data_IF_930114838299
#
_entry.id   IF_930114838299
#
_cell.length_a   1.000
_cell.length_b   1.000
_cell.length_c   1.000
_cell.angle_alpha   90.00
_cell.angle_beta   90.00
_cell.angle_gamma   90.00
#
_symmetry.space_group_name_H-M   'P 1'
#
loop_
_entity.id
_entity.type
_entity.pdbx_description
1 polymer ?
#
# COMPACT_ATOMS: atom_id res chain seq x y z
N UNK A 1 31.13 -22.30 7.07
CA UNK A 1 32.34 -21.30 7.68
C UNK A 1 32.23 -20.04 6.93
N UNK A 2 32.91 -19.95 5.60
CA UNK A 2 32.87 -18.85 4.80
C UNK A 2 31.96 -18.18 4.68
N UNK A 3 30.49 -18.63 4.36
CA UNK A 3 29.58 -18.13 3.90
C UNK A 3 28.42 -17.61 5.49
N UNK A 4 28.80 -18.13 5.83
CA UNK A 4 28.14 -17.80 7.60
C UNK A 4 29.20 -16.65 8.03
N UNK A 5 30.10 -16.53 7.88
CA UNK A 5 31.17 -15.35 8.46
C UNK A 5 30.86 -14.10 7.39
N UNK A 6 30.62 -14.43 5.99
CA UNK A 6 30.42 -13.12 5.15
C UNK A 6 28.34 -12.64 5.42
N UNK A 7 27.63 -13.40 5.81
CA UNK A 7 26.67 -12.70 6.01
C UNK A 7 26.21 -12.16 7.85
N UNK A 8 27.12 -12.72 8.58
CA UNK A 8 27.44 -12.28 9.95
C UNK A 8 28.34 -10.04 9.56
N UNK A 9 28.96 -10.32 8.70
CA UNK A 9 29.60 -9.40 8.13
C UNK A 9 28.47 -8.38 7.29
N UNK A 10 27.68 -8.89 6.60
CA UNK A 10 26.57 -8.08 5.73
C UNK A 10 25.29 -8.14 6.75
N UNK A 11 24.79 -8.36 7.43
CA UNK A 11 23.89 -7.99 8.26
C UNK A 11 24.42 -6.78 9.76
N UNK A 12 26.05 -6.23 9.70
CA UNK A 12 26.51 -5.66 10.31
C UNK A 12 26.52 -4.36 9.33
N UNK A 13 26.90 -4.80 8.02
CA UNK A 13 26.36 -3.43 7.05
C UNK A 13 25.26 -2.73 7.02
N UNK A 14 24.24 -3.67 7.28
CA UNK A 14 23.17 -3.77 6.92
C UNK A 14 22.44 -2.68 8.41
N UNK A 15 22.74 -3.13 9.06
CA UNK A 15 22.52 -2.20 10.79
C UNK A 15 23.44 -0.90 10.65
N UNK A 16 24.30 -1.03 10.02
CA UNK A 16 24.84 0.46 10.12
C UNK A 16 24.44 1.59 9.38
N UNK A 17 23.87 0.98 7.83
CA UNK A 17 23.07 1.63 6.69
C UNK A 17 21.86 2.10 7.34
N UNK A 18 21.08 1.58 8.10
CA UNK A 18 19.71 1.34 8.90
C UNK A 18 19.77 2.89 9.88
N UNK A 19 21.03 3.08 10.59
CA UNK A 19 21.56 3.89 11.24
C UNK A 19 21.47 5.08 10.77
N UNK A 20 22.25 5.01 9.60
CA UNK A 20 22.82 6.02 8.99
C UNK A 20 21.35 6.87 8.55
N UNK A 21 20.50 5.90 8.21
CA UNK A 21 19.11 6.41 6.98
C UNK A 21 17.96 7.21 8.18
N UNK A 22 18.66 6.94 9.50
CA UNK A 22 18.01 7.45 10.31
C UNK A 22 17.93 9.14 10.74
N UNK A 23 19.25 9.30 9.97
CA UNK A 23 19.81 10.61 10.52
C UNK A 23 20.17 11.56 8.78
N UNK A 24 19.86 13.20 9.53
CA UNK A 24 19.74 14.16 7.90
C UNK A 24 20.98 14.51 8.22
N UNK A 25 21.80 14.52 9.28
CA UNK A 25 23.03 14.82 9.34
C UNK A 25 24.51 13.76 9.58
N UNK A 26 25.53 13.81 9.14
CA UNK A 26 26.45 13.12 8.42
C UNK A 26 26.76 12.53 9.99
N UNK A 27 27.17 11.13 10.14
CA UNK A 27 26.95 10.35 11.34
C UNK A 27 29.04 9.90 11.75
N UNK A 28 29.38 10.00 12.87
CA UNK A 28 30.71 9.58 13.17
C UNK A 28 30.68 8.42 13.70
N UNK A 29 31.59 7.39 13.44
CA UNK A 29 31.71 6.04 13.90
C UNK A 29 31.23 5.86 15.64
N UNK A 30 31.56 6.69 16.37
CA UNK A 30 30.98 6.84 17.65
C UNK A 30 29.79 7.12 18.24
N UNK A 31 29.10 7.57 17.41
CA UNK A 31 27.44 7.96 17.25
C UNK A 31 26.70 6.65 16.68
N UNK A 32 27.67 6.17 15.81
CA UNK A 32 26.75 4.86 15.01
C UNK A 32 27.25 3.51 15.83
N UNK A 33 28.13 3.75 16.80
CA UNK A 33 28.54 2.41 17.75
C UNK A 33 27.11 2.51 18.75
N UNK A 34 26.94 3.70 19.62
CA UNK A 34 26.37 4.33 20.74
C UNK A 34 24.78 3.37 20.09
N UNK A 35 24.36 3.74 18.84
CA UNK A 35 22.90 3.94 18.38
C UNK A 35 22.73 2.04 17.62
N UNK A 36 23.74 1.55 17.65
CA UNK A 36 23.66 -0.39 17.36
C UNK A 36 23.87 -0.51 18.73
N UNK A 37 24.55 -0.30 19.95
CA UNK A 37 24.16 -0.87 20.97
C UNK A 37 23.03 -0.94 21.27
N UNK A 38 21.95 0.34 20.68
CA UNK A 38 20.68 0.40 21.98
C UNK A 38 20.00 -0.71 20.80
N UNK A 39 20.28 -0.56 19.75
CA UNK A 39 19.61 -2.26 19.05
C UNK A 39 19.96 -3.22 19.35
N UNK A 40 20.85 -3.57 20.15
CA UNK A 40 21.27 -4.90 20.72
C UNK A 40 22.80 -5.47 20.13
N UNK A 41 23.06 -3.96 19.01
CA UNK A 41 24.31 -4.86 18.06
C UNK A 41 25.23 -3.83 18.55
N UNK A 42 26.39 -4.86 19.56
CA UNK A 42 27.54 -4.37 20.05
C UNK A 42 28.68 -4.38 19.04
N UNK A 43 29.52 -3.15 18.49
CA UNK A 43 30.45 -2.80 17.73
C UNK A 43 31.41 -2.19 18.57
N UNK A 44 32.26 -2.52 18.45
CA UNK A 44 33.77 -1.22 18.92
C UNK A 44 33.82 -0.02 17.37
N UNK A 45 34.04 0.99 18.01
CA UNK A 45 34.25 2.02 16.67
C UNK A 45 35.47 1.70 15.95
N UNK A 46 36.27 1.34 15.88
CA UNK A 46 37.52 0.50 14.90
C UNK A 46 36.61 -0.54 13.78
N UNK A 47 35.72 -1.34 14.57
CA UNK A 47 34.76 -2.37 13.82
C UNK A 47 33.59 -1.66 12.96
N UNK A 48 33.16 -0.47 13.40
CA UNK A 48 32.29 0.87 12.76
C UNK A 48 33.16 0.94 11.73
N UNK A 49 34.41 1.65 12.30
CA UNK A 49 34.73 2.45 10.82
C UNK A 49 35.34 1.24 10.14
N UNK A 50 35.58 0.35 10.34
CA UNK A 50 36.28 -0.84 9.17
C UNK A 50 34.95 -1.54 8.20
N UNK A 51 33.80 -1.48 8.79
CA UNK A 51 32.68 -1.69 7.90
C UNK A 51 32.49 -0.19 6.99
N UNK A 52 32.44 0.65 7.62
CA UNK A 52 32.38 2.07 6.90
C UNK A 52 32.92 2.22 5.58
N UNK A 53 34.73 1.88 5.90
CA UNK A 53 35.14 1.61 4.72
C UNK A 53 34.80 0.67 3.35
N UNK A 54 34.21 -0.42 3.76
CA UNK A 54 33.43 -1.02 2.85
C UNK A 54 32.62 -0.82 2.15
N UNK A 55 31.44 0.37 2.80
CA UNK A 55 30.31 0.60 2.71
C UNK A 55 30.77 1.75 1.33
N UNK A 56 31.94 2.50 1.98
CA UNK A 56 32.56 3.84 0.92
C UNK A 56 32.71 3.15 -0.26
N UNK A 57 33.51 1.61 -0.14
CA UNK A 57 34.45 0.93 -1.40
C UNK A 57 32.84 0.80 -2.23
N UNK A 58 32.00 0.25 -1.68
CA UNK A 58 30.41 -0.65 -1.94
C UNK A 58 29.84 0.75 -3.22
N UNK A 59 29.99 2.23 -2.51
CA UNK A 59 28.99 3.23 -2.57
C UNK A 59 28.09 3.67 -2.23
N UNK A 60 27.89 3.05 -1.02
CA UNK A 60 26.39 3.10 -0.25
C UNK A 60 26.79 4.01 0.77
N UNK A 61 27.69 4.60 1.07
CA UNK A 61 28.10 5.60 1.89
C UNK A 61 28.94 6.71 1.22
N UNK A 62 28.59 7.80 1.68
CA UNK A 62 29.95 8.80 1.03
C UNK A 62 30.53 9.44 2.44
N UNK A 63 32.07 9.90 2.51
CA UNK A 63 32.30 10.40 3.70
C UNK A 63 31.84 12.34 3.36
N UNK A 64 31.81 12.30 4.52
CA UNK A 64 31.58 14.16 4.78
C UNK A 64 32.73 15.13 5.76
N UNK A 65 34.21 14.63 5.63
CA UNK A 65 35.23 15.01 6.45
C UNK A 65 34.67 14.67 8.12
N UNK A 66 35.45 15.38 8.61
CA UNK A 66 35.21 15.41 10.24
C UNK A 66 33.74 14.85 10.82
N UNK A 67 33.18 15.71 10.19
CA UNK A 67 31.38 15.06 10.55
C UNK A 67 31.19 13.64 10.33
N UNK A 68 31.48 13.10 9.44
CA UNK A 68 31.27 11.50 9.49
C UNK A 68 30.87 11.03 8.10
N UNK A 69 29.64 10.41 8.22
CA UNK A 69 28.95 9.31 6.74
C UNK A 69 27.74 9.70 6.33
N UNK A 70 27.57 9.98 5.42
CA UNK A 70 26.00 9.62 4.43
C UNK A 70 25.75 8.43 3.83
N UNK A 71 24.55 8.43 4.00
CA UNK A 71 23.99 7.15 3.11
C UNK A 71 23.98 8.10 1.35
N UNK A 72 24.27 6.94 0.73
CA UNK A 72 23.99 7.59 -0.86
C UNK A 72 22.84 7.52 -1.13
N UNK A 73 21.88 7.57 -2.52
CA UNK A 73 20.87 7.29 -3.33
C UNK A 73 21.20 5.56 -3.50
N UNK A 74 22.50 4.97 -3.27
CA UNK A 74 23.18 3.68 -3.66
C UNK A 74 22.54 2.65 -2.50
N UNK A 75 23.18 3.33 -1.51
CA UNK A 75 22.84 2.62 -0.05
C UNK A 75 21.68 3.28 0.23
N UNK A 76 21.25 3.90 0.11
CA UNK A 76 19.54 3.77 0.54
C UNK A 76 18.72 2.43 0.02
N UNK A 77 18.99 2.39 -1.90
CA UNK A 77 18.26 1.39 -2.64
C UNK A 77 18.59 -0.01 -2.19
N UNK A 78 20.37 -0.34 -1.84
CA UNK A 78 20.59 -1.65 -1.13
C UNK A 78 20.18 -1.54 0.18
N UNK A 79 20.31 -0.80 1.16
CA UNK A 79 19.31 -0.69 2.40
C UNK A 79 17.65 -1.19 2.41
N UNK A 80 17.15 -0.78 1.26
CA UNK A 80 15.71 -1.24 1.11
C UNK A 80 15.47 -2.67 0.46
N UNK A 81 16.78 -3.23 0.02
CA UNK A 81 16.55 -4.42 -0.96
C UNK A 81 17.08 -5.59 0.40
N UNK A 82 17.74 -5.15 0.81
CA UNK A 82 18.23 -6.31 1.97
C UNK A 82 17.72 -6.09 3.42
N UNK A 83 16.90 -4.94 3.56
CA UNK A 83 15.74 -5.57 4.50
C UNK A 83 14.26 -5.86 4.09
N UNK A 84 14.05 -6.04 3.05
CA UNK A 84 13.21 -6.74 2.21
C UNK A 84 12.67 -8.25 2.84
N UNK A 85 13.67 -9.22 3.26
CA UNK A 85 13.40 -10.59 3.97
C UNK A 85 12.65 -10.26 5.73
N UNK A 86 12.93 -8.94 6.28
CA UNK A 86 12.83 -8.33 7.35
C UNK A 86 11.41 -7.80 7.53
N UNK A 87 10.93 -7.20 6.35
CA UNK A 87 9.53 -6.59 5.77
C UNK A 87 8.31 -7.58 5.44
N UNK A 88 9.00 -8.87 5.66
CA UNK A 88 7.49 -9.51 5.23
C UNK A 88 7.04 -9.23 6.58
N UNK A 89 5.95 -9.26 6.27
CA UNK A 89 4.42 -8.90 6.89
C UNK A 89 4.34 -7.16 7.09
N UNK A 90 5.12 -6.66 6.51
CA UNK A 90 5.39 -4.91 6.50
C UNK A 90 3.71 -4.34 5.89
N UNK A 91 3.63 -4.74 5.10
CA UNK A 91 1.67 -4.38 4.41
C UNK A 91 1.12 -4.95 5.00
N UNK A 92 0.73 -5.84 6.07
CA UNK A 92 -0.30 -6.26 7.19
C UNK A 92 0.29 -4.89 8.12
N UNK A 93 1.32 -4.88 8.84
CA UNK A 93 1.53 -3.73 9.66
C UNK A 93 1.35 -2.44 9.36
N UNK A 94 1.18 -1.94 8.05
CA UNK A 94 0.78 -0.65 7.33
C UNK A 94 -0.61 -0.97 7.41
N UNK A 95 -1.11 -1.92 6.99
CA UNK A 95 -2.89 -1.75 7.05
C UNK A 95 -3.15 -1.21 7.90
N UNK A 96 -3.16 -2.28 9.23
CA UNK A 96 -3.38 -1.81 10.46
C UNK A 96 -3.02 -0.41 11.00
N UNK A 97 -1.71 0.22 10.81
CA UNK A 97 -1.97 1.20 11.24
C UNK A 97 -2.31 2.60 10.32
N UNK A 98 -2.41 2.60 9.03
CA UNK A 98 -3.85 3.06 8.43
C UNK A 98 -5.29 3.01 8.89
N UNK A 99 -5.71 1.74 9.05
CA UNK A 99 -6.75 1.59 9.79
C UNK A 99 -6.55 2.08 11.13
N UNK A 100 -5.70 2.33 12.03
CA UNK A 100 -5.83 2.98 13.31
C UNK A 100 -6.25 4.60 13.01
N UNK A 101 -4.95 5.23 11.88
CA UNK A 101 -5.13 6.69 12.19
C UNK A 101 -6.13 6.86 11.35
N UNK A 102 -7.00 5.83 10.26
CA UNK A 102 -8.51 6.49 9.60
C UNK A 102 -9.34 7.67 10.83
N UNK A 103 -9.50 8.90 10.88
CA UNK A 103 -10.58 9.34 11.44
C UNK A 103 -11.76 9.80 10.93
N UNK A 104 -12.01 9.36 9.65
CA UNK A 104 -12.88 9.59 8.48
C UNK A 104 -14.79 9.03 9.22
N UNK A 105 -15.43 9.81 9.76
CA UNK A 105 -16.93 9.94 10.21
C UNK A 105 -18.09 9.84 9.07
N UNK A 106 -18.26 8.77 8.59
CA UNK A 106 -19.34 8.89 7.40
C UNK A 106 -21.01 9.29 7.81
N UNK A 107 -21.27 9.53 8.80
CA UNK A 107 -22.31 10.49 8.74
C UNK A 107 -21.85 11.70 8.72
N UNK A 108 -21.12 12.54 9.25
CA UNK A 108 -20.29 14.30 9.05
C UNK A 108 -19.68 13.79 7.76
N UNK A 109 -19.54 12.92 7.01
CA UNK A 109 -18.23 13.49 6.08
C UNK A 109 -17.18 14.12 6.32
N UNK A 110 -16.55 13.74 7.68
CA UNK A 110 -15.31 14.39 8.12
C UNK A 110 -14.37 13.44 8.20
N UNK A 111 -13.07 13.88 8.44
CA UNK A 111 -11.79 13.21 8.60
C UNK A 111 -10.80 12.47 7.80
N UNK A 112 -9.89 11.83 7.87
CA UNK A 112 -8.94 11.72 7.14
C UNK A 112 -9.14 10.27 6.47
N UNK A 113 -8.95 9.79 5.22
CA UNK A 113 -8.99 8.76 4.71
C UNK A 113 -7.93 8.19 3.69
N UNK A 114 -7.53 6.68 4.41
CA UNK A 114 -6.12 6.46 3.38
C UNK A 114 -6.95 6.28 1.96
N UNK A 115 -5.57 6.45 1.63
CA UNK A 115 -4.95 6.39 -0.30
C UNK A 115 -4.52 5.83 -0.93
N UNK A 116 -4.42 5.65 -2.00
CA UNK A 116 -3.20 4.80 -2.86
C UNK A 116 -2.69 5.78 -3.76
N UNK A 117 -1.59 6.34 -4.51
CA UNK A 117 -1.23 7.27 -5.36
C UNK A 117 -0.43 6.40 -6.29
N UNK A 118 -1.01 7.38 -7.37
CA UNK A 118 -0.44 6.65 -9.00
C UNK A 118 0.32 8.19 -9.41
N UNK A 119 1.27 7.59 -9.76
CA UNK A 119 1.71 8.71 -10.42
C UNK A 119 2.08 8.27 -12.19
N UNK A 120 1.54 9.96 -12.97
CA UNK A 120 1.18 9.62 -14.19
C UNK A 120 1.80 10.51 -15.19
N UNK A 121 2.76 10.56 -16.21
CA UNK A 121 3.04 11.64 -17.20
C UNK A 121 1.86 12.49 -17.68
N UNK A 122 2.15 13.66 -17.38
CA UNK A 122 1.39 14.78 -17.35
C UNK A 122 0.80 14.79 -19.19
N UNK A 123 1.12 13.98 -20.33
CA UNK A 123 1.10 14.10 -21.36
C UNK A 123 0.20 12.97 -21.13
N UNK A 124 0.23 11.81 -20.48
CA UNK A 124 -0.82 10.54 -20.75
C UNK A 124 -1.80 11.05 -19.58
N UNK A 125 -2.42 12.00 -18.77
CA UNK A 125 -3.04 11.86 -17.79
C UNK A 125 -4.19 11.83 -18.05
N UNK A 126 -4.89 12.79 -19.08
CA UNK A 126 -5.94 12.77 -19.93
C UNK A 126 -6.56 11.36 -20.74
N UNK A 127 -5.67 11.02 -21.03
CA UNK A 127 -5.91 9.10 -21.58
C UNK A 127 -5.96 8.49 -20.58
N UNK A 128 -5.50 8.46 -19.49
CA UNK A 128 -5.49 7.33 -18.39
C UNK A 128 -7.14 8.25 -17.37
N UNK A 129 -7.01 8.80 -17.32
CA UNK A 129 -8.75 9.29 -17.13
C UNK A 129 -9.69 9.02 -17.77
N UNK A 130 -9.94 8.71 -18.97
CA UNK A 130 -10.42 8.65 -19.98
C UNK A 130 -10.84 6.79 -19.84
N UNK A 131 -9.37 5.75 -19.65
CA UNK A 131 -9.21 4.94 -19.55
C UNK A 131 -10.13 4.46 -18.52
N UNK A 132 -10.14 5.36 -17.21
CA UNK A 132 -10.38 4.58 -15.93
C UNK A 132 -11.86 4.99 -15.84
N UNK A 133 -12.49 6.04 -16.93
CA UNK A 133 -14.19 6.19 -16.63
C UNK A 133 -15.36 4.96 -17.06
N UNK A 134 -14.78 3.80 -17.48
CA UNK A 134 -15.91 3.08 -17.51
C UNK A 134 -15.89 1.91 -16.36
N UNK A 135 -14.57 2.06 -15.75
CA UNK A 135 -14.65 1.12 -14.11
C UNK A 135 -15.10 2.21 -13.12
N UNK A 136 -14.92 3.30 -13.37
CA UNK A 136 -15.78 4.39 -12.35
C UNK A 136 -17.54 4.04 -12.37
N UNK A 137 -18.00 3.84 -13.66
CA UNK A 137 -19.31 3.80 -14.14
C UNK A 137 -19.69 2.65 -13.81
N UNK A 138 -18.92 1.77 -13.71
CA UNK A 138 -19.44 0.11 -13.35
C UNK A 138 -19.45 0.20 -11.68
N UNK A 139 -18.95 0.84 -11.20
CA UNK A 139 -18.90 0.92 -9.72
C UNK A 139 -17.82 -0.25 -9.05
N UNK A 140 -16.89 -0.08 -9.86
CA UNK A 140 -15.61 -1.31 -9.15
C UNK A 140 -14.81 -0.43 -8.90
N UNK A 141 -14.80 0.66 -8.24
CA UNK A 141 -13.82 1.70 -7.48
C UNK A 141 -14.19 1.62 -5.86
N UNK A 142 -13.32 1.87 -5.41
CA UNK A 142 -13.91 2.04 -3.70
C UNK A 142 -14.70 3.43 -3.80
N UNK A 143 -14.58 4.21 -4.29
CA UNK A 143 -15.45 5.47 -4.07
C UNK A 143 -15.12 6.35 -5.51
N UNK A 144 -16.15 7.23 -5.96
CA UNK A 144 -15.93 8.09 -6.87
C UNK A 144 -14.85 9.24 -6.54
N UNK A 145 -14.37 9.63 -5.11
CA UNK A 145 -13.99 10.40 -4.84
C UNK A 145 -12.22 9.95 -5.16
N UNK A 146 -11.68 11.02 -5.82
CA UNK A 146 -10.00 11.28 -6.23
C UNK A 146 -9.63 12.60 -5.59
N UNK A 147 -8.14 12.48 -6.03
CA UNK A 147 -7.62 14.00 -5.48
C UNK A 147 -6.72 13.85 -6.50
N UNK A 148 -5.90 15.10 -7.14
CA UNK A 148 -4.65 15.17 -8.07
C UNK A 148 -3.92 16.10 -7.56
N UNK A 149 -2.64 16.32 -7.82
CA UNK A 149 -1.57 16.87 -7.45
C UNK A 149 -0.41 17.12 -8.59
N UNK A 150 -0.16 18.47 -8.94
CA UNK A 150 0.40 18.36 -9.80
C UNK A 150 2.27 18.50 -9.79
N UNK A 151 3.17 18.80 -10.41
CA UNK A 151 4.41 18.54 -10.11
C UNK A 151 4.77 19.38 -8.82
N UNK A 152 5.54 18.49 -8.10
CA UNK A 152 6.07 19.25 -6.40
C UNK A 152 5.24 19.20 -5.48
N UNK A 153 3.99 18.60 -5.47
CA UNK A 153 3.04 19.09 -4.72
C UNK A 153 2.88 17.50 -4.20
N UNK A 154 2.42 17.18 -3.04
CA UNK A 154 1.76 16.48 -2.59
C UNK A 154 0.90 15.31 -2.21
N UNK A 155 0.89 14.30 -2.48
CA UNK A 155 -0.44 13.14 -2.01
C UNK A 155 -0.11 12.45 -1.15
N UNK A 156 -0.81 11.99 0.13
CA UNK A 156 -0.06 11.38 0.90
C UNK A 156 1.24 11.67 1.73
N UNK A 157 2.02 10.41 1.22
CA UNK A 157 3.48 10.81 1.73
C UNK A 157 3.74 10.69 0.47
N UNK A 158 3.40 10.94 -0.80
CA UNK A 158 4.09 10.78 -1.93
C UNK A 158 4.17 12.19 -2.75
N UNK A 159 5.77 12.65 -2.90
CA UNK A 159 5.74 14.10 -3.78
C UNK A 159 5.61 13.84 -5.34
N UNK A 160 4.91 14.37 -6.02
CA UNK A 160 4.79 14.06 -7.56
C UNK A 160 6.15 14.74 -8.50
N UNK A 161 6.72 13.43 -8.99
CA UNK A 161 8.19 14.10 -9.62
C UNK A 161 8.00 15.27 -10.96
N UNK A 162 8.57 15.61 -11.58
CA UNK A 162 8.75 16.83 -12.37
C UNK A 162 8.37 15.98 -13.64
N UNK A 163 7.33 16.69 -14.77
CA UNK A 163 6.63 16.25 -15.43
C UNK A 163 5.37 15.25 -15.40
N UNK A 164 5.23 14.90 -14.19
CA UNK A 164 4.16 13.88 -13.63
C UNK A 164 3.07 14.53 -13.21
N UNK A 165 1.72 14.16 -13.48
CA UNK A 165 0.86 14.19 -12.82
C UNK A 165 0.61 13.22 -11.10
N UNK A 166 0.59 13.56 -10.32
CA UNK A 166 -0.04 12.50 -9.13
C UNK A 166 -1.89 11.97 -8.92
N UNK A 167 -2.56 10.92 -9.17
CA UNK A 167 -3.55 10.92 -9.02
C UNK A 167 -3.86 9.71 -7.49
N UNK A 168 -4.68 10.63 -6.88
CA UNK A 168 -5.32 10.00 -5.41
C UNK A 168 -6.35 8.85 -5.71
N UNK A 169 -6.58 7.62 -5.31
CA UNK A 169 -7.98 6.68 -4.80
C UNK A 169 -8.10 6.25 -3.41
N UNK A 170 -9.07 6.52 -3.43
CA UNK A 170 -9.42 5.66 -2.14
C UNK A 170 -9.30 4.77 -1.69
N UNK A 171 -8.65 4.30 -0.60
CA UNK A 171 -7.75 3.07 -0.42
C UNK A 171 -8.55 1.98 0.77
N UNK A 172 -9.01 0.72 0.33
CA UNK A 172 -10.37 0.23 1.25
C UNK A 172 -9.72 -0.27 2.47
N UNK A 173 -9.21 0.39 2.72
CA UNK A 173 -8.19 0.09 4.41
C UNK A 173 -9.56 1.06 4.90
N UNK A 174 -10.29 2.16 4.72
CA UNK A 174 -11.04 3.15 5.12
C UNK A 174 -12.17 2.20 5.98
N UNK A 175 -12.57 1.26 5.31
CA UNK A 175 -13.53 0.24 5.79
C UNK A 175 -13.09 -0.25 7.09
N UNK A 176 -11.73 -0.37 7.03
CA UNK A 176 -11.40 -1.48 8.35
C UNK A 176 -11.23 -0.08 9.61
N UNK A 177 -10.87 1.02 9.10
CA UNK A 177 -10.95 2.02 9.81
C UNK A 177 -12.03 2.27 10.48
N UNK A 178 -13.01 2.40 9.86
CA UNK A 178 -14.64 3.17 10.46
C UNK A 178 -15.12 1.74 11.17
N UNK A 179 -15.00 0.25 10.45
CA UNK A 179 -15.31 -0.52 11.73
C UNK A 179 -14.51 -0.66 12.95
N UNK A 180 -13.24 -0.41 13.03
CA UNK A 180 -12.57 -0.29 14.23
C UNK A 180 -13.28 0.80 14.97
N UNK A 181 -13.38 1.75 14.59
CA UNK A 181 -14.23 2.73 15.32
C UNK A 181 -15.40 2.38 15.75
N UNK A 182 -16.22 1.13 15.21
CA UNK A 182 -17.94 0.90 15.76
C UNK A 182 -16.87 -0.37 16.75
N UNK A 183 -16.35 -0.44 16.98
CA UNK A 183 -15.48 -1.66 18.24
C UNK A 183 -15.27 -2.89 17.32
N UNK A 184 -15.46 -3.17 15.84
CA UNK A 184 -15.43 -3.93 15.14
C UNK A 184 -14.29 -4.18 14.42
N UNK A 185 -13.10 -5.65 14.90
CA UNK A 185 -11.86 -5.74 14.60
C UNK A 185 -11.97 -6.50 13.48
N UNK A 186 -10.69 -6.32 12.09
CA UNK A 186 -11.31 -6.99 11.25
C UNK A 186 -9.68 -7.23 10.66
N UNK A 187 -9.45 -8.44 10.78
CA UNK A 187 -8.48 -9.23 9.89
C UNK A 187 -7.92 -8.97 8.30
N UNK A 188 -7.16 -8.14 8.37
CA UNK A 188 -6.85 -8.02 6.70
C UNK A 188 -5.65 -9.51 6.31
N UNK A 189 -6.26 -10.25 5.77
CA UNK A 189 -6.05 -11.91 4.81
C UNK A 189 -5.04 -11.27 4.14
N UNK A 190 -5.54 -11.64 2.88
CA UNK A 190 -5.05 -11.05 1.91
C UNK A 190 -5.24 -9.93 0.56
N UNK A 191 -4.65 -9.75 -0.44
CA UNK A 191 -5.14 -9.15 -1.74
C UNK A 191 -4.95 -10.50 -2.71
N UNK A 192 -5.76 -10.19 -3.80
CA UNK A 192 -5.88 -10.82 -4.85
C UNK A 192 -6.56 -10.48 -6.12
N UNK A 193 -6.70 -11.35 -7.16
CA UNK A 193 -7.07 -11.09 -8.04
C UNK A 193 -8.58 -11.65 -8.11
N UNK A 194 -10.06 -11.41 -8.34
CA UNK A 194 -10.97 -11.65 -8.40
C UNK A 194 -11.55 -12.00 -9.62
N UNK A 195 -12.19 -13.07 -9.36
CA UNK A 195 -12.82 -13.70 -11.26
C UNK A 195 -14.52 -12.90 -10.94
N UNK A 196 -14.69 -12.26 -11.92
CA UNK A 196 -15.84 -11.65 -12.25
C UNK A 196 -16.55 -12.48 -13.44
N UNK A 197 -18.06 -12.61 -13.15
CA UNK A 197 -19.21 -13.18 -14.23
C UNK A 197 -20.27 -12.72 -13.44
N UNK A 198 -20.73 -12.07 -14.77
CA UNK A 198 -22.39 -11.19 -15.04
C UNK A 198 -22.13 -10.39 -13.72
N UNK A 199 -21.22 -9.77 -13.81
CA UNK A 199 -20.44 -8.63 -12.93
C UNK A 199 -21.20 -9.17 -11.28
N UNK A 200 -21.19 -10.38 -10.56
CA UNK A 200 -21.05 -10.89 -9.60
C UNK A 200 -19.54 -11.46 -9.64
N UNK A 201 -18.92 -11.41 -7.75
CA UNK A 201 -17.87 -11.93 -7.59
C UNK A 201 -18.09 -13.83 -7.70
N UNK A 202 -16.97 -14.15 -8.45
CA UNK A 202 -17.21 -15.76 -8.69
C UNK A 202 -16.43 -16.80 -7.54
N UNK A 203 -14.73 -15.99 -7.65
CA UNK A 203 -13.69 -16.99 -6.83
C UNK A 203 -12.51 -15.96 -6.98
N UNK A 204 -11.48 -16.22 -6.05
CA UNK A 204 -10.05 -15.32 -6.31
C UNK A 204 -9.37 -16.71 -7.00
N UNK A 205 -8.79 -16.02 -8.01
CA UNK A 205 -7.74 -16.91 -9.45
C UNK A 205 -6.29 -16.80 -8.84
N UNK A 206 -5.58 -15.75 -7.83
CA UNK A 206 -4.77 -15.42 -7.24
C UNK A 206 -4.64 -14.56 -6.33
N UNK A 207 -4.04 -15.26 -5.08
CA UNK A 207 -3.82 -14.68 -3.56
C UNK A 207 -2.51 -14.89 -2.75
N UNK A 208 -1.95 -13.14 -2.23
CA UNK A 208 -0.97 -12.92 -1.87
C UNK A 208 -1.40 -12.79 -0.60
N UNK A 209 -0.89 -13.06 0.60
CA UNK A 209 -0.82 -13.25 1.98
C UNK A 209 -0.39 -11.94 2.46
N UNK A 210 -1.08 -11.21 3.39
CA UNK A 210 -0.45 -9.78 4.00
C UNK A 210 0.89 -10.17 4.79
N UNK A 211 0.65 -11.15 5.37
CA UNK A 211 1.45 -11.78 6.48
C UNK A 211 3.05 -12.74 5.65
N UNK A 212 2.55 -13.02 4.80
CA UNK A 212 3.80 -13.24 3.87
C UNK A 212 4.31 -12.42 2.93
N UNK A 213 4.08 -11.39 2.76
CA UNK A 213 4.97 -10.49 1.84
C UNK A 213 5.14 -8.74 2.11
N UNK A 214 6.18 -8.91 1.55
CA UNK A 214 7.32 -7.16 1.70
C UNK A 214 6.32 -6.72 0.82
N UNK A 215 5.43 -7.22 -0.05
CA UNK A 215 5.22 -5.94 -1.51
C UNK A 215 3.47 -6.29 -1.59
N UNK A 216 3.03 -4.73 -1.38
CA UNK A 216 1.37 -4.44 -1.82
C UNK A 216 1.10 -5.77 -2.86
N UNK A 217 0.59 -6.71 -2.83
CA UNK A 217 -0.45 -7.48 -4.20
C UNK A 217 -0.90 -7.10 -4.84
N UNK A 218 -1.36 -5.63 -5.15
CA UNK A 218 -2.47 -4.93 -5.91
C UNK A 218 -1.57 -4.58 -6.80
N UNK A 219 -0.36 -4.11 -6.86
CA UNK A 219 0.79 -3.62 -7.31
C UNK A 219 1.16 -4.60 -7.92
N UNK A 220 1.94 -5.95 -7.85
CA UNK A 220 2.18 -7.27 -8.13
C UNK A 220 1.69 -7.55 -9.21
N UNK A 221 0.31 -7.17 -9.18
CA UNK A 221 -0.97 -7.78 -9.69
C UNK A 221 -1.71 -7.29 -11.18
N UNK A 222 -0.89 -5.90 -10.90
CA UNK A 222 -0.89 -4.39 -12.03
C UNK A 222 0.13 -5.24 -12.73
N UNK A 223 1.83 -4.89 -12.18
CA UNK A 223 2.50 -5.22 -12.84
C UNK A 223 3.03 -6.29 -13.57
N UNK A 224 2.11 -7.39 -13.15
CA UNK A 224 1.86 -8.75 -14.10
C UNK A 224 1.07 -8.76 -14.68
N UNK A 225 0.32 -7.98 -15.26
CA UNK A 225 -0.77 -7.40 -15.58
C UNK A 225 -1.89 -9.25 -15.60
N UNK A 226 -2.27 -8.99 -14.76
CA UNK A 226 -3.18 -10.40 -13.88
C UNK A 226 -4.87 -9.83 -13.98
N UNK A 227 -4.89 -8.22 -14.29
CA UNK A 227 -6.19 -7.88 -13.92
C UNK A 227 -6.77 -7.45 -15.69
N UNK A 228 -8.28 -7.76 -15.69
CA UNK A 228 -9.13 -7.48 -16.94
C UNK A 228 -9.93 -6.58 -16.38
N UNK A 229 -10.02 -5.52 -15.77
CA UNK A 229 -10.94 -4.78 -15.06
C UNK A 229 -11.55 -3.79 -16.47
N UNK A 230 -11.10 -3.52 -17.07
CA UNK A 230 -11.63 -3.05 -18.27
C UNK A 230 -12.85 -3.71 -19.16
N UNK A 231 -12.37 -5.40 -18.80
CA UNK A 231 -13.59 -6.18 -19.99
C UNK A 231 -14.61 -6.13 -18.57
N UNK A 232 -14.46 -6.28 -17.35
CA UNK A 232 -14.91 -6.59 -16.41
C UNK A 232 -15.81 -5.38 -15.87
N UNK A 233 -15.82 -4.18 -16.30
CA UNK A 233 -16.96 -3.25 -16.47
C UNK A 233 -17.59 -3.30 -17.78
N UNK A 234 -17.04 -3.65 -19.05
CA UNK A 234 -17.69 -3.39 -19.98
C UNK A 234 -19.06 -4.57 -20.26
N UNK A 235 -18.77 -5.78 -19.64
CA UNK A 235 -19.16 -6.73 -20.06
C UNK A 235 -19.68 -7.59 -18.52
N UNK A 236 -19.31 -6.96 -17.67
CA UNK A 236 -19.41 -7.69 -16.64
C UNK A 236 -18.52 -9.50 -15.93
N UNK A 237 -17.88 -9.59 -16.89
CA UNK A 237 -16.81 -10.63 -17.05
C UNK A 237 -15.33 -9.92 -16.90
N UNK A 238 -14.27 -10.55 -16.06
CA UNK A 238 -13.23 -10.26 -15.87
C UNK A 238 -12.43 -10.48 -14.88
N UNK A 239 -11.37 -9.67 -14.43
CA UNK A 239 -10.39 -10.08 -13.29
C UNK A 239 -10.26 -8.91 -13.00
N UNK A 240 -10.53 -8.65 -11.22
CA UNK A 240 -10.59 -7.23 -10.57
C UNK A 240 -9.83 -7.34 -10.27
N UNK A 241 -9.07 -6.43 -9.33
CA UNK A 241 -8.48 -6.35 -7.79
C UNK A 241 -9.35 -6.21 -6.61
N UNK A 242 -8.72 -6.95 -5.85
CA UNK A 242 -10.18 -7.55 -4.93
C UNK A 242 -9.17 -7.91 -3.29
N UNK A 243 -9.84 -7.27 -2.67
CA UNK A 243 -8.83 -7.87 -0.90
C UNK A 243 -9.68 -8.99 -0.16
N UNK A 244 -9.73 -9.72 0.52
CA UNK A 244 -10.09 -10.23 1.55
C UNK A 244 -9.98 -10.17 3.12
N UNK A 245 -11.16 -9.37 3.91
CA UNK A 245 -11.27 -9.22 5.21
C UNK A 245 -12.20 -10.32 5.64
N UNK A 246 -11.82 -10.88 7.09
CA UNK A 246 -12.44 -11.54 8.12
C UNK A 246 -12.76 -10.60 9.65
N UNK A 247 -13.76 -10.56 9.94
CA UNK A 247 -14.78 -10.14 10.88
C UNK A 247 -15.35 -10.97 11.76
N UNK A 248 -15.19 -11.03 13.01
CA UNK A 248 -16.29 -11.83 14.12
C UNK A 248 -17.51 -12.20 13.70
N UNK A 249 -18.69 -12.87 13.68
CA UNK A 249 -19.21 -13.65 12.96
C UNK A 249 -20.62 -12.84 14.03
N UNK A 250 -20.48 -12.86 15.44
CA UNK A 250 -21.20 -11.66 16.15
C UNK A 250 -21.73 -9.99 15.48
N UNK A 251 -20.59 -9.59 14.91
CA UNK A 251 -20.62 -8.39 14.76
C UNK A 251 -21.07 -7.93 13.13
N UNK A 252 -21.59 -8.99 12.33
CA UNK A 252 -21.75 -8.84 11.46
C UNK A 252 -22.74 -7.80 11.05
N UNK A 253 -24.23 -8.06 12.11
CA UNK A 253 -25.24 -7.27 12.01
C UNK A 253 -24.96 -6.05 11.93
N UNK A 254 -24.07 -5.40 12.81
CA UNK A 254 -23.47 -3.91 12.83
C UNK A 254 -21.96 -3.27 11.71
N UNK A 255 -21.54 -4.63 11.47
CA UNK A 255 -20.40 -4.33 10.66
C UNK A 255 -21.77 -3.43 9.03
N UNK A 256 -22.60 -4.41 9.04
CA UNK A 256 -23.89 -4.07 7.67
C UNK A 256 -23.85 -2.96 7.49
N UNK A 257 -24.75 -2.33 9.17
CA UNK A 257 -24.71 -0.63 9.23
C UNK A 257 -23.72 0.30 8.86
N UNK A 258 -22.86 0.23 9.89
CA UNK A 258 -21.44 0.56 9.15
C UNK A 258 -21.13 0.61 7.25
N UNK A 259 -21.28 -0.28 7.13
CA UNK A 259 -20.83 -0.60 5.26
C UNK A 259 -22.36 0.52 5.00
N UNK A 260 -23.59 0.37 5.36
CA UNK A 260 -24.32 1.43 4.72
C UNK A 260 -24.16 2.80 4.83
N UNK A 261 -23.93 2.69 5.89
CA UNK A 261 -23.18 4.08 6.16
C UNK A 261 -21.92 4.91 5.35
N UNK A 262 -21.17 3.63 5.43
CA UNK A 262 -20.26 4.11 4.40
C UNK A 262 -20.58 4.28 2.67
N UNK A 263 -21.82 3.55 2.11
CA UNK A 263 -22.02 3.81 0.97
C UNK A 263 -23.08 5.68 0.90
N UNK A 264 -23.56 5.54 1.99
CA UNK A 264 -24.20 7.30 1.97
C UNK A 264 -23.26 8.68 1.82
N UNK A 265 -21.80 8.31 1.98
CA UNK A 265 -20.98 8.92 2.41
C UNK A 265 -20.36 8.92 0.78
N UNK A 266 -20.63 7.88 -0.10
CA UNK A 266 -20.07 7.59 -1.64
C UNK A 266 -18.84 6.74 -1.29
N UNK A 267 -18.62 5.67 -0.17
CA UNK A 267 -17.58 4.96 -0.11
C UNK A 267 -18.36 3.41 0.38
N UNK A 268 -18.22 3.09 -1.48
CA UNK A 268 -18.45 1.68 -2.12
C UNK A 268 -17.81 0.41 -1.98
N UNK A 269 -16.70 0.23 -0.98
CA UNK A 269 -15.74 -0.46 -1.47
C UNK A 269 -15.89 -2.26 -1.08
N UNK A 270 -17.17 -2.63 -0.03
CA UNK A 270 -17.55 -3.74 0.31
C UNK A 270 -18.30 -4.02 -0.93
N UNK A 271 -17.74 -5.16 -1.78
CA UNK A 271 -18.25 -6.01 -2.93
C UNK A 271 -19.10 -6.81 -2.31
N UNK A 272 -18.69 -7.68 -1.80
CA UNK A 272 -19.72 -8.82 -1.09
C UNK A 272 -19.23 -9.17 0.35
N UNK A 273 -20.48 -9.34 1.86
CA UNK A 273 -20.28 -9.88 2.70
C UNK A 273 -21.16 -10.98 2.78
N UNK A 274 -20.27 -12.33 3.46
CA UNK A 274 -20.58 -13.20 3.91
C UNK A 274 -21.67 -13.52 4.85
N UNK A 275 -22.36 -15.13 4.65
CA UNK A 275 -22.61 -15.20 6.27
C UNK A 275 -21.59 -16.24 7.04
N UNK A 276 -21.98 -16.66 8.29
CA UNK A 276 -21.31 -16.52 9.76
C UNK A 276 -20.75 -18.21 8.88
N UNK A 277 -19.79 -18.26 8.95
CA UNK A 277 -18.51 -19.76 8.51
C UNK A 277 -19.41 -19.59 7.75
N UNK A 278 -19.30 -19.64 6.46
CA UNK A 278 -19.88 -19.89 5.17
C UNK A 278 -18.61 -19.11 4.24
N UNK A 279 -18.55 -20.38 3.41
CA UNK A 279 -17.07 -19.62 2.08
C UNK A 279 -17.76 -18.96 1.62
N UNK A 280 -16.51 -17.99 0.69
CA UNK A 280 -17.35 -16.75 0.19
C UNK A 280 -15.95 -16.80 -0.85
N UNK A 281 -16.62 -16.45 -2.59
CA UNK A 281 -15.50 -16.76 -3.37
C UNK A 281 -14.48 -17.82 -3.27
N UNK A 282 -14.95 -19.15 -2.66
CA UNK A 282 -13.98 -20.36 -3.01
C UNK A 282 -13.37 -20.06 -2.11
N UNK A 283 -12.80 -19.04 -0.95
CA UNK A 283 -12.34 -18.91 0.08
C UNK A 283 -13.26 -19.43 1.57
N UNK A 284 -12.18 -20.68 2.31
CA UNK A 284 -12.53 -21.36 3.23
C UNK A 284 -12.52 -20.31 4.14
N UNK A 285 -13.78 -20.68 5.50
CA UNK A 285 -13.43 -19.62 6.55
C UNK A 285 -13.06 -20.17 8.08
N UNK A 286 -13.04 -19.69 8.74
CA UNK A 286 -12.72 -20.33 9.91
C UNK A 286 -14.32 -19.98 10.86
N UNK A 287 -14.67 -20.93 11.97
CA UNK A 287 -15.82 -21.33 13.28
C UNK A 287 -16.03 -19.34 13.40
N UNK A 288 -17.09 -18.96 13.86
CA UNK A 288 -17.33 -17.57 14.29
C UNK A 288 -16.80 -16.71 13.35
N UNK A 289 -16.32 -16.67 11.95
CA UNK A 289 -16.17 -15.81 11.11
C UNK A 289 -16.78 -15.37 10.69
N UNK A 290 -16.83 -14.29 9.55
CA UNK A 290 -17.40 -13.67 8.28
C UNK A 290 -16.24 -13.04 7.49
N UNK A 291 -16.67 -13.63 6.11
CA UNK A 291 -15.73 -13.35 5.01
C UNK A 291 -16.59 -11.81 4.67
N UNK A 292 -15.67 -10.96 4.20
CA UNK A 292 -15.61 -9.52 3.33
C UNK A 292 -15.28 -9.65 2.06
N UNK A 293 -15.41 -9.58 1.22
CA UNK A 293 -14.65 -9.01 -0.22
C UNK A 293 -14.47 -7.75 -0.52
N UNK A 294 -14.06 -6.98 -0.70
CA UNK A 294 -13.88 -5.58 -0.92
C UNK A 294 -12.71 -5.59 -2.07
N UNK A 295 -13.52 -4.39 -2.70
CA UNK A 295 -13.13 -3.34 -4.22
C UNK A 295 -11.50 -3.46 -3.91
N UNK A 296 -10.33 -3.57 -4.93
CA UNK A 296 -9.41 -2.92 -4.72
C UNK A 296 -9.29 -1.74 -5.26
N UNK A 297 -8.66 -0.39 -4.22
CA UNK A 297 -8.36 0.93 -4.73
C UNK A 297 -7.48 1.31 -5.80
N UNK A 298 -6.81 0.12 -6.57
CA UNK A 298 -6.19 0.71 -7.67
C UNK A 298 -6.91 -0.16 -8.96
N UNK A 299 -8.22 -0.58 -8.81
CA UNK A 299 -8.66 -0.95 -10.20
C UNK A 299 -9.22 -0.07 -10.85
N UNK A 300 -8.98 1.51 -10.86
CA UNK A 300 -9.44 2.11 -12.29
C UNK A 300 -7.74 2.54 -12.63
N UNK A 301 -6.92 2.60 -11.83
CA UNK A 301 -5.96 2.84 -12.42
C UNK A 301 -5.00 1.65 -13.26
N UNK A 302 -5.85 0.40 -13.38
CA UNK A 302 -5.30 -1.13 -13.58
C UNK A 302 -5.91 -0.73 -15.12
N UNK A 303 -6.97 -0.44 -15.27
CA UNK A 303 -7.64 0.08 -16.62
C UNK A 303 -6.91 0.72 -17.59
N UNK A 304 -6.42 1.42 -16.83
CA UNK A 304 -5.45 2.58 -17.66
C UNK A 304 -3.91 1.99 -18.06
N UNK A 305 -3.53 1.20 -17.00
CA UNK A 305 -2.14 0.06 -17.32
C UNK A 305 -2.55 -0.84 -18.64
N UNK A 306 -3.99 -1.40 -18.38
CA UNK A 306 -4.46 -2.15 -19.42
C UNK A 306 -4.42 -1.81 -20.83
N UNK A 307 -5.15 -0.32 -21.52
CA UNK A 307 -5.03 0.52 -21.93
C UNK A 307 -3.55 0.91 -22.47
N UNK A 308 -2.36 0.31 -21.81
CA UNK A 308 -1.42 0.70 -22.71
C UNK A 308 -0.33 2.12 -21.60
N UNK A 309 -0.93 2.74 -20.52
CA UNK A 309 -0.28 3.72 -19.90
C UNK A 309 1.04 3.42 -18.93
N UNK A 310 1.65 3.85 -19.12
CA UNK A 310 2.67 3.98 -18.12
C UNK A 310 2.32 4.55 -16.60
N UNK A 311 2.22 3.84 -15.56
CA UNK A 311 1.82 4.47 -14.11
C UNK A 311 2.39 3.94 -13.17
N UNK A 312 3.45 4.33 -12.19
CA UNK A 312 3.66 4.30 -11.28
C UNK A 312 2.84 4.03 -10.28
N UNK A 313 2.55 3.13 -9.39
CA UNK A 313 1.98 2.71 -8.33
C UNK A 313 1.84 2.74 -6.81
N UNK A 314 1.45 3.52 -6.23
CA UNK A 314 2.60 3.37 -4.52
C UNK A 314 1.20 3.27 -3.94
N UNK A 315 0.93 1.74 -3.62
CA UNK A 315 -0.17 1.45 -2.66
C UNK A 315 0.16 1.65 -1.05
N UNK A 316 -1.40 2.21 -0.71
CA UNK A 316 -1.22 2.54 0.86
C UNK A 316 -0.31 3.67 1.16
N UNK A 317 -0.37 4.83 -0.02
CA UNK A 317 0.38 6.06 0.33
C UNK A 317 0.17 7.18 1.23
N UNK A 318 -0.23 6.86 2.29
CA UNK A 318 -1.02 7.73 3.23
C UNK A 318 -2.32 7.65 3.06
N UNK A 319 -2.17 9.01 4.09
CA UNK A 319 -3.66 9.77 4.75
C UNK A 319 -4.03 11.07 4.09
N UNK A 320 -5.33 11.70 3.79
CA UNK A 320 -5.90 12.56 3.79
C UNK A 320 -7.16 12.90 3.99
N UNK A 321 -7.40 14.33 3.89
CA UNK A 321 -8.92 14.86 4.32
C UNK A 321 -9.71 14.66 2.94
N UNK A 322 -11.09 13.62 3.72
CA UNK A 322 -11.87 13.60 2.63
C UNK A 322 -12.68 14.56 2.20
N UNK A 323 -12.00 16.00 2.74
CA UNK A 323 -13.12 17.44 2.22
C UNK A 323 -12.14 17.52 0.95
N UNK A 324 -10.89 17.35 0.85
CA UNK A 324 -9.46 17.31 -0.35
C UNK A 324 -10.02 16.30 -1.68
N UNK A 325 -10.57 15.90 -1.74
CA UNK A 325 -11.40 14.75 -2.61
C UNK A 325 -12.23 14.92 -2.92
N UNK A 326 -11.94 15.29 -4.49
CA UNK A 326 -13.21 15.91 -5.54
C UNK A 326 -13.79 14.55 -6.30
N UNK A 327 -14.76 14.75 -6.98
CA UNK A 327 -15.62 13.96 -7.55
C UNK A 327 -14.85 13.56 -8.80
N UNK A 328 -14.10 11.95 -9.08
CA UNK A 328 -13.51 11.87 -10.60
C UNK A 328 -14.28 12.65 -11.94
N UNK A 329 -15.41 12.67 -11.51
CA UNK A 329 -15.99 13.17 -13.11
C UNK A 329 -15.81 14.60 -13.68
N UNK A 330 -15.42 15.47 -12.43
CA UNK A 330 -14.90 16.69 -12.85
C UNK A 330 -13.41 16.79 -12.95
N UNK A 331 -12.99 15.72 -13.38
CA UNK A 331 -11.90 15.38 -14.24
C UNK A 331 -11.75 15.08 -15.77
N UNK A 332 -13.01 14.85 -15.93
CA UNK A 332 -13.36 14.10 -17.39
C UNK A 332 -13.71 16.07 -18.11
N UNK A 333 -13.73 16.88 -17.68
CA UNK A 333 -14.25 17.96 -18.64
C UNK A 333 -13.45 19.18 -18.83
#
# INVERSE_FOLDING_TARGET
MVQVASFEAERKVIAILKVLSESVEPLGSIHIARELERHGIFLSQRAVRYHLRITDERGYTQPMGHDGRMLTAHGLEELKMALAPEQVGFIHEKLELLAFYTTFDPKTRTGQVPINTSIIDQSDFKKAVEAMSEVFSAGLSVSDLVATAPEGEKLGSVVVPRGKVGLATVCSVVINGVLLKAGIPTESRFGGVLELRDSKPRRFVAVINYAGTSLDPSEQYIRAKMTTVSEAAKNGHGKILANYREIPAPSRAIAKEVIDSLKEAGIHGVYALGNASEPICQIAIGLNRVGMVLLGGLNPVAAAVEAGIEIENIAESGMIEFNQLTSFWKLKS
#
